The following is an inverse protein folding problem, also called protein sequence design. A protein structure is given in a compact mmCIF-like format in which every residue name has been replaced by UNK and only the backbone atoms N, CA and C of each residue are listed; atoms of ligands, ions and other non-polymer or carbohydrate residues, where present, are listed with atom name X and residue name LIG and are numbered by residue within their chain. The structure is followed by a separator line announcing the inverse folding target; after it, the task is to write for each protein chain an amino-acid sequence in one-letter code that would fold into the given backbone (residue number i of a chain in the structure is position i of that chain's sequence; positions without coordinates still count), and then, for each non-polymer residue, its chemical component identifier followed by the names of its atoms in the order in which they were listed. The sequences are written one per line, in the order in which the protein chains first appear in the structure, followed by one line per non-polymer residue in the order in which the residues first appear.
data_IF_725924251581
#
_entry.id   IF_725924251581
#
_cell.length_a   1.000
_cell.length_b   1.000
_cell.length_c   1.000
_cell.angle_alpha   90.00
_cell.angle_beta   90.00
_cell.angle_gamma   90.00
#
_symmetry.space_group_name_H-M   'P 1'
#
loop_
_entity.id
_entity.type
_entity.pdbx_description
1 polymer ?
#
# COMPACT_ATOMS: atom_id res chain seq x y z
N UNK A 1 -15.49 5.99 4.41
CA UNK A 1 -14.57 6.19 3.01
C UNK A 1 -13.98 7.28 3.33
N UNK A 2 -13.05 7.67 3.76
CA UNK A 2 -12.28 9.04 2.99
C UNK A 2 -12.00 9.16 1.96
N UNK A 3 -12.96 10.73 1.21
CA UNK A 3 -12.84 10.83 -0.27
C UNK A 3 -11.56 11.62 -0.14
N UNK A 4 -10.43 11.33 -0.76
CA UNK A 4 -9.37 11.76 -0.73
C UNK A 4 -8.83 11.98 -2.32
N UNK A 5 -8.40 12.99 -2.93
CA UNK A 5 -7.96 13.23 -4.20
C UNK A 5 -6.89 12.14 -4.83
N UNK A 6 -6.77 11.44 -5.41
CA UNK A 6 -6.21 10.26 -6.28
C UNK A 6 -4.73 10.90 -6.22
N UNK A 7 -3.65 10.65 -6.37
CA UNK A 7 -2.28 10.87 -6.25
C UNK A 7 -1.85 10.02 -7.93
N UNK A 8 -0.96 10.52 -9.07
CA UNK A 8 -0.61 10.10 -10.03
C UNK A 8 0.11 8.56 -9.92
N UNK A 9 0.35 8.25 -9.05
CA UNK A 9 0.87 6.92 -8.23
C UNK A 9 -0.12 6.13 -7.78
N UNK A 10 -1.12 6.48 -7.75
CA UNK A 10 -2.38 5.53 -7.08
C UNK A 10 -2.52 4.53 -8.14
N UNK A 11 -2.80 3.14 -7.68
CA UNK A 11 -2.85 1.88 -8.80
C UNK A 11 -4.73 1.96 -8.86
N UNK A 12 -4.94 1.69 -10.08
CA UNK A 12 -6.35 1.92 -10.62
C UNK A 12 -6.85 0.18 -10.07
N UNK A 13 -8.55 0.32 -10.68
CA UNK A 13 -9.40 -0.86 -10.16
C UNK A 13 -8.72 -2.37 -10.76
N UNK A 14 -7.95 -2.22 -12.17
CA UNK A 14 -7.39 -3.44 -12.44
C UNK A 14 -6.12 -3.79 -11.94
N UNK A 15 -5.15 -3.06 -11.35
CA UNK A 15 -3.84 -3.32 -10.86
C UNK A 15 -4.09 -3.81 -9.26
N UNK A 16 -5.22 -3.47 -8.62
CA UNK A 16 -5.55 -3.43 -7.51
C UNK A 16 -6.26 -4.70 -7.47
N UNK A 17 -7.20 -5.26 -8.62
CA UNK A 17 -7.30 -6.73 -8.31
C UNK A 17 -6.36 -7.90 -8.68
N UNK A 18 -5.29 -7.21 -9.73
CA UNK A 18 -4.46 -8.18 -9.83
C UNK A 18 -3.42 -8.30 -8.63
N UNK A 19 -3.24 -7.57 -8.20
CA UNK A 19 -2.24 -7.89 -6.89
C UNK A 19 -3.09 -8.34 -5.72
N UNK A 20 -4.50 -7.73 -5.40
CA UNK A 20 -4.92 -8.04 -4.12
C UNK A 20 -5.36 -9.31 -3.94
N UNK A 21 -4.93 -10.59 -4.46
CA UNK A 21 -4.63 -11.67 -4.05
C UNK A 21 -3.57 -12.34 -3.31
N UNK A 22 -2.51 -11.34 -3.48
CA UNK A 22 -0.85 -11.73 -3.33
C UNK A 22 -0.83 -10.95 -1.86
N UNK A 23 -2.06 -10.03 -1.13
CA UNK A 23 -1.74 -9.46 -0.27
C UNK A 23 -2.48 -10.58 0.98
N UNK A 24 -1.66 -10.87 2.21
CA UNK A 24 -2.22 -11.77 2.70
C UNK A 24 -3.51 -11.42 3.81
N UNK A 25 -5.20 -11.76 3.72
CA UNK A 25 -5.64 -11.72 4.07
C UNK A 25 -5.75 -11.33 6.03
N UNK A 26 -6.22 -10.15 5.89
CA UNK A 26 -5.61 -9.14 7.38
C UNK A 26 -5.89 -10.42 8.56
N UNK A 27 -5.11 -10.75 9.26
CA UNK A 27 -5.36 -11.84 10.60
C UNK A 27 -6.04 -10.33 11.53
N UNK A 28 -7.18 -10.94 11.55
CA UNK A 28 -8.27 -10.35 12.78
C UNK A 28 -8.08 -10.85 13.98
N UNK A 29 -6.72 -10.42 14.41
CA UNK A 29 -5.97 -10.43 15.94
C UNK A 29 -5.68 -9.30 16.03
N UNK A 30 -7.10 -9.13 17.24
CA UNK A 30 -6.98 -7.15 18.32
C UNK A 30 -8.12 -6.17 17.47
N UNK A 31 -7.89 -5.25 18.24
CA UNK A 31 -8.66 -4.31 17.59
C UNK A 31 -9.16 -3.50 16.15
N UNK A 32 -10.47 -3.92 15.05
CA UNK A 32 -10.52 -3.73 13.94
C UNK A 32 -9.51 -2.75 13.42
N UNK A 33 -8.72 -3.52 13.01
CA UNK A 33 -7.90 -2.50 11.79
C UNK A 33 -8.61 -1.68 10.73
N UNK A 34 -9.08 -0.24 10.95
CA UNK A 34 -9.99 0.33 10.32
C UNK A 34 -9.67 0.36 8.68
N UNK A 35 -7.88 0.27 8.65
CA UNK A 35 -6.60 0.52 7.73
C UNK A 35 -6.87 0.16 6.32
N UNK A 36 -7.64 0.42 5.53
CA UNK A 36 -7.88 0.18 3.97
C UNK A 36 -6.36 -0.64 3.68
N UNK A 37 -6.15 -1.96 2.89
CA UNK A 37 -4.74 -2.52 2.59
C UNK A 37 -4.57 -1.61 1.22
N UNK A 38 -6.12 -1.53 0.10
CA UNK A 38 -5.44 -0.10 -0.85
C UNK A 38 -4.79 0.59 -0.64
N UNK A 39 -5.05 1.75 0.52
CA UNK A 39 -4.76 3.30 1.09
C UNK A 39 -3.35 2.55 1.20
N UNK A 40 -2.68 1.62 1.91
CA UNK A 40 -1.42 1.31 2.97
C UNK A 40 -0.44 1.28 0.92
N UNK A 41 -1.24 0.25 0.02
CA UNK A 41 -0.01 0.09 -1.49
C UNK A 41 -0.28 1.51 -2.20
N UNK A 42 -1.30 2.18 -2.31
CA UNK A 42 -0.90 3.72 -2.99
C UNK A 42 -0.31 4.47 -1.75
N UNK A 43 0.16 4.55 -0.98
CA UNK A 43 1.13 5.36 0.20
C UNK A 43 2.16 4.68 -0.20
N UNK A 44 2.83 3.13 -0.07
CA UNK A 44 3.62 2.47 -0.32
C UNK A 44 4.25 3.12 -1.86
N UNK A 45 3.42 2.92 -2.87
CA UNK A 45 3.58 3.35 -4.68
C UNK A 45 4.14 4.97 -4.41
N UNK A 46 3.57 5.55 -3.91
CA UNK A 46 3.62 7.18 -4.07
C UNK A 46 5.25 6.92 -3.51
N UNK A 47 5.45 6.58 -2.23
CA UNK A 47 7.03 6.62 -1.51
C UNK A 47 7.94 6.03 -2.60
N UNK A 48 7.46 4.98 -3.38
CA UNK A 48 8.42 4.51 -4.49
C UNK A 48 8.52 5.42 -5.59
N UNK A 49 7.59 6.00 -6.34
CA UNK A 49 7.62 7.20 -6.85
C UNK A 49 8.29 8.35 -7.02
N UNK A 50 8.23 9.06 -5.80
CA UNK A 50 8.65 9.76 -4.85
C UNK A 50 9.97 10.13 -4.34
N UNK A 51 10.14 9.04 -4.09
CA UNK A 51 11.42 8.60 -3.40
C UNK A 51 11.34 9.63 -1.34
N UNK A 52 10.16 9.70 -1.06
CA UNK A 52 10.11 10.37 -0.40
C UNK A 52 10.70 9.80 1.56
N UNK A 53 10.56 10.81 1.91
CA UNK A 53 10.97 10.45 3.71
C UNK A 53 9.73 9.48 3.84
N UNK A 54 9.48 8.59 5.13
CA UNK A 54 8.29 8.19 5.61
C UNK A 54 7.64 9.69 6.31
N UNK A 55 8.44 9.92 7.05
CA UNK A 55 7.90 11.30 7.71
C UNK A 55 6.80 11.64 7.01
N UNK A 56 7.28 12.05 5.38
CA UNK A 56 6.74 12.93 4.49
C UNK A 56 5.45 12.50 3.45
N UNK A 57 5.31 11.39 4.23
CA UNK A 57 4.42 10.81 3.58
C UNK A 57 2.97 11.85 3.60
N UNK A 58 1.88 12.53 2.35
CA UNK A 58 0.90 12.90 3.10
C UNK A 58 -0.02 13.00 3.85
N UNK A 59 -0.82 13.81 4.09
CA UNK A 59 -1.50 13.34 5.85
C UNK A 59 -2.90 12.78 4.99
N UNK A 60 -3.15 12.58 3.48
CA UNK A 60 -4.63 11.76 3.11
C UNK A 60 -4.14 10.21 3.28
N UNK A 61 -2.96 9.57 3.71
CA UNK A 61 -2.79 8.34 3.47
C UNK A 61 -2.98 7.60 5.25
N UNK A 62 -2.80 7.07 5.52
CA UNK A 62 -2.90 6.20 6.85
C UNK A 62 -1.69 6.69 6.97
N UNK A 63 -1.39 6.39 8.31
CA UNK A 63 -0.39 7.57 8.99
C UNK A 63 0.80 6.61 9.10
N UNK A 64 2.21 7.53 8.46
CA UNK A 64 3.03 6.64 8.35
C UNK A 64 3.40 5.50 8.79
N UNK A 65 3.29 5.59 10.77
CA UNK A 65 3.76 4.44 11.16
C UNK A 65 2.85 3.37 10.94
N UNK A 66 2.10 2.99 10.54
CA UNK A 66 0.66 2.20 10.15
C UNK A 66 1.43 1.76 8.89
N UNK A 67 1.61 2.69 7.94
CA UNK A 67 2.30 2.29 6.64
C UNK A 67 3.13 1.33 6.78
N UNK A 68 4.22 1.86 7.30
CA UNK A 68 5.38 1.17 7.73
C UNK A 68 5.65 -0.49 8.37
N UNK A 69 4.88 -0.02 9.14
CA UNK A 69 4.51 -1.75 9.73
C UNK A 69 4.16 -2.28 8.87
N UNK A 70 3.12 -2.03 7.80
CA UNK A 70 2.71 -2.85 6.80
C UNK A 70 4.08 -3.25 5.90
N UNK A 71 4.58 -2.24 5.46
CA UNK A 71 5.83 -2.43 4.97
C UNK A 71 6.69 -3.67 4.57
N UNK A 72 7.05 -3.05 6.58
CA UNK A 72 7.94 -3.96 6.80
C UNK A 72 7.81 -5.49 7.27
N UNK A 73 6.38 -5.82 7.13
CA UNK A 73 5.80 -7.11 7.42
C UNK A 73 5.26 -7.59 6.02
N UNK A 74 5.39 -7.08 4.62
CA UNK A 74 5.47 -7.64 3.82
C UNK A 74 6.83 -7.39 2.73
N UNK A 75 7.34 -6.59 3.71
CA UNK A 75 8.75 -6.61 2.96
C UNK A 75 9.53 -8.37 3.34
N UNK A 76 9.47 -8.51 4.92
CA UNK A 76 10.12 -9.93 5.58
C UNK A 76 9.45 -10.96 4.99
N UNK A 77 8.32 -11.06 4.36
CA UNK A 77 7.09 -12.14 3.57
C UNK A 77 7.28 -12.39 1.96
N UNK A 78 8.45 -11.48 1.29
CA UNK A 78 8.67 -11.25 0.24
C UNK A 78 7.51 -10.48 -1.20
N UNK A 79 6.10 -10.82 -0.47
CA UNK A 79 4.91 -10.29 -1.02
C UNK A 79 5.14 -8.60 -1.54
N UNK A 80 5.76 -7.94 -0.80
CA UNK A 80 6.39 -6.58 -1.85
C UNK A 80 7.05 -6.51 -2.87
N UNK A 81 7.72 -7.55 -3.31
CA UNK A 81 8.76 -7.82 -4.40
C UNK A 81 7.27 -8.11 -5.20
N UNK A 82 6.77 -9.11 -5.04
CA UNK A 82 5.69 -9.95 -6.02
C UNK A 82 4.63 -8.71 -6.53
N UNK A 83 4.31 -7.75 -5.48
CA UNK A 83 3.60 -6.69 -5.77
C UNK A 83 3.97 -5.96 -6.58
N UNK A 84 5.55 -5.34 -6.81
CA UNK A 84 6.09 -4.33 -7.73
C UNK A 84 6.72 -4.72 -8.57
N UNK A 85 6.19 -6.35 -8.82
CA UNK A 85 7.05 -6.99 -9.96
C UNK A 85 5.63 -7.21 -11.12
N UNK A 86 4.46 -7.34 -10.65
CA UNK A 86 3.04 -7.19 -11.26
C UNK A 86 2.77 -5.76 -11.58
N UNK A 87 3.12 -5.01 -10.86
CA UNK A 87 2.71 -3.21 -11.55
C UNK A 87 3.87 -3.14 -12.28
N UNK A 88 5.10 -3.26 -12.48
CA UNK A 88 6.13 -2.89 -13.16
C UNK A 88 5.91 -3.73 -14.81
N UNK A 89 5.81 -4.76 -14.48
CA UNK A 89 5.19 -6.26 -15.83
C UNK A 89 4.23 -5.57 -16.84
N UNK A 90 3.50 -4.45 -16.66
CA UNK A 90 2.27 -3.92 -17.59
C UNK A 90 2.27 -2.72 -17.38
N UNK A 91 3.72 -2.00 -17.40
CA UNK A 91 3.79 -0.50 -17.81
C UNK A 91 4.34 -0.72 -19.67
#
# INVERSE_FOLDING_TARGET
MMIRDTYPSDINEQQWRDIASLIPASQKRGRNRSTSEREVINAINYRWSTGCSWRMLPHDFPTWGTVYTYFRNWQRQGILRDIRDQLISRK
#
